data_IF_614893432592
#
_entry.id   IF_614893432592
#
_cell.length_a   1.000
_cell.length_b   1.000
_cell.length_c   1.000
_cell.angle_alpha   90.00
_cell.angle_beta   90.00
_cell.angle_gamma   90.00
#
_symmetry.space_group_name_H-M   'P 1'
#
loop_
_entity.id
_entity.type
_entity.pdbx_description
1 polymer ?
#
# COMPACT_ATOMS: atom_id res chain seq x y z
N UNK A 1 12.06 -13.63 -0.76
CA UNK A 1 10.72 -12.66 -0.89
C UNK A 1 10.04 -11.23 -0.66
N UNK A 2 9.75 -10.86 -1.87
CA UNK A 2 9.36 -9.46 -1.38
C UNK A 2 7.58 -9.55 -1.26
N UNK A 3 7.46 -9.37 0.19
CA UNK A 3 5.93 -9.12 0.98
C UNK A 3 4.59 -7.80 0.31
N UNK A 4 5.39 -7.47 -0.10
CA UNK A 4 4.57 -6.01 -1.59
C UNK A 4 4.96 -5.76 -2.42
N UNK A 5 3.79 -5.00 -3.32
CA UNK A 5 4.89 -4.15 -4.70
C UNK A 5 4.52 -2.70 -4.38
N UNK A 6 5.28 -1.57 -4.51
CA UNK A 6 5.10 -0.35 -4.59
C UNK A 6 6.14 -0.43 -6.10
N UNK A 7 4.95 0.39 -7.10
CA UNK A 7 5.70 -0.18 -8.85
C UNK A 7 6.11 1.32 -9.67
N UNK A 8 5.57 2.79 -8.77
CA UNK A 8 6.02 4.16 -8.83
C UNK A 8 6.66 4.70 -7.55
N UNK A 9 7.98 5.68 -7.48
CA UNK A 9 8.21 6.31 -6.20
C UNK A 9 6.86 6.74 -6.18
N UNK A 10 5.88 7.65 -6.84
CA UNK A 10 4.64 8.48 -6.15
C UNK A 10 3.75 7.83 -5.83
N UNK A 11 3.50 6.49 -5.89
CA UNK A 11 2.75 5.83 -5.74
C UNK A 11 2.09 6.19 -4.42
N UNK A 12 0.65 6.32 -3.62
CA UNK A 12 0.13 6.10 -2.37
C UNK A 12 -0.27 5.11 -1.79
N UNK A 13 -0.02 4.15 -2.69
CA UNK A 13 -0.68 2.47 -2.59
C UNK A 13 0.39 1.26 -2.70
N UNK A 14 -0.19 0.40 -2.10
CA UNK A 14 1.01 -0.86 -2.45
C UNK A 14 0.13 -2.33 -2.58
N UNK A 15 0.61 -2.90 -3.47
CA UNK A 15 -0.29 -4.31 -3.38
C UNK A 15 0.56 -5.52 -2.40
N UNK A 16 -0.16 -6.25 -1.94
CA UNK A 16 0.04 -7.44 -1.00
C UNK A 16 0.57 -8.45 -2.00
N UNK A 17 1.85 -8.83 -1.75
CA UNK A 17 2.33 -10.46 -2.56
C UNK A 17 1.80 -11.84 -1.90
N UNK A 18 1.23 -11.25 -0.63
CA UNK A 18 0.88 -12.50 0.15
C UNK A 18 -0.39 -11.85 1.11
N UNK A 19 -1.01 -12.76 2.00
CA UNK A 19 -1.72 -12.24 3.05
C UNK A 19 -0.71 -11.31 4.23
N UNK A 20 -1.35 -10.75 4.79
CA UNK A 20 -0.49 -9.20 5.60
C UNK A 20 -1.78 -9.37 6.68
N UNK A 21 -0.94 -9.54 7.87
CA UNK A 21 -2.06 -9.46 9.20
C UNK A 21 -2.36 -8.40 9.42
N UNK A 22 -3.53 -7.82 10.24
CA UNK A 22 -4.02 -6.69 10.87
C UNK A 22 -2.65 -6.54 11.65
N UNK A 23 -2.32 -5.23 11.79
CA UNK A 23 -1.33 -4.51 12.57
C UNK A 23 0.28 -4.76 12.67
N UNK A 24 0.16 -5.48 10.98
CA UNK A 24 1.93 -5.96 10.71
C UNK A 24 2.82 -4.78 10.54
N UNK A 25 3.80 -4.51 10.63
CA UNK A 25 4.50 -3.57 10.29
C UNK A 25 5.84 -4.05 8.73
N UNK A 26 5.39 -2.98 7.80
CA UNK A 26 6.09 -3.63 6.50
C UNK A 26 7.38 -2.30 6.14
N UNK A 27 8.19 -2.33 5.73
CA UNK A 27 9.21 -1.17 5.31
C UNK A 27 8.73 -1.26 3.63
N UNK A 28 8.41 0.08 3.06
CA UNK A 28 8.02 0.44 2.02
C UNK A 28 8.42 1.73 1.53
N UNK A 29 9.75 1.90 0.89
CA UNK A 29 10.45 2.88 0.17
C UNK A 29 10.67 3.86 1.02
N UNK A 30 11.55 3.02 2.18
CA UNK A 30 12.21 3.90 2.97
C UNK A 30 11.43 4.30 4.28
N UNK A 31 9.72 3.99 4.19
CA UNK A 31 9.33 4.45 5.80
C UNK A 31 8.60 3.08 6.11
N UNK A 32 8.25 2.70 7.27
CA UNK A 32 7.44 2.25 7.92
C UNK A 32 5.76 2.07 7.79
N UNK A 33 5.34 1.50 7.20
CA UNK A 33 3.74 1.02 6.88
C UNK A 33 3.13 -0.10 8.20
N UNK A 34 2.40 0.37 9.11
CA UNK A 34 1.63 -0.73 9.84
C UNK A 34 0.08 -0.73 9.39
N UNK A 35 -0.23 -1.76 8.88
CA UNK A 35 -1.45 -2.20 8.42
C UNK A 35 -2.87 -2.42 9.92
N UNK A 36 -3.72 -1.85 9.54
CA UNK A 36 -5.29 -1.74 9.84
C UNK A 36 -5.95 -2.78 10.43
N UNK A 37 -5.90 -3.50 9.09
CA UNK A 37 -7.19 -4.89 8.96
C UNK A 37 -5.53 -5.36 7.96
N UNK A 38 -6.50 -6.86 8.16
CA UNK A 38 -5.93 -8.31 7.65
C UNK A 38 -6.27 -7.49 5.93
N UNK A 39 -4.62 -7.66 5.22
CA UNK A 39 -5.24 -7.76 3.59
C UNK A 39 -4.44 -8.86 2.91
N UNK A 40 -5.09 -8.92 1.93
CA UNK A 40 -5.44 -10.16 1.08
C UNK A 40 -4.17 -10.09 -0.16
N UNK A 41 -3.73 -11.08 -0.19
CA UNK A 41 -2.86 -11.56 -1.47
C UNK A 41 -3.01 -11.03 -2.59
N UNK A 42 -3.11 -9.87 -3.23
CA UNK A 42 -3.31 -9.35 -4.74
C UNK A 42 -4.26 -7.79 -4.06
N UNK A 43 -4.39 -7.64 -2.88
CA UNK A 43 -5.29 -6.44 -2.69
C UNK A 43 -4.83 -5.32 -2.18
N UNK A 44 -4.65 -3.89 -2.31
CA UNK A 44 -4.20 -3.15 -2.19
C UNK A 44 -4.80 -2.22 -0.79
N UNK A 45 -3.38 -1.71 0.09
CA UNK A 45 -3.19 -1.14 1.04
C UNK A 45 -3.08 0.18 0.55
N UNK A 46 -3.22 1.07 1.96
CA UNK A 46 -2.24 2.63 2.12
C UNK A 46 -1.37 2.86 2.33
N UNK A 47 -0.19 3.35 1.99
CA UNK A 47 0.89 3.80 2.60
C UNK A 47 1.09 4.80 3.42
N UNK A 48 0.15 5.87 3.11
CA UNK A 48 0.12 6.84 3.96
C UNK A 48 -1.67 7.27 3.98
N UNK A 49 -2.09 8.39 4.98
CA UNK A 49 -2.96 9.19 4.94
C UNK A 49 -3.41 9.31 3.55
N UNK A 50 -5.09 8.85 3.11
CA UNK A 50 -5.71 9.53 1.89
C UNK A 50 -7.03 9.96 2.18
N UNK A 51 -7.00 11.28 2.09
CA UNK A 51 -8.48 12.25 2.43
C UNK A 51 -9.42 11.73 1.90
N UNK A 52 -10.75 11.56 2.37
CA UNK A 52 -11.75 11.88 1.62
C UNK A 52 -11.77 12.95 0.06
N UNK A 53 -12.35 13.06 -0.92
CA UNK A 53 -11.51 13.49 -2.34
C UNK A 53 -10.20 13.64 -2.46
N UNK A 54 -9.58 13.44 -2.20
CA UNK A 54 -7.79 13.02 -2.26
C UNK A 54 -7.55 11.22 -3.55
N UNK A 55 -6.42 12.05 -3.97
CA UNK A 55 -6.25 10.81 -5.68
C UNK A 55 -5.85 9.60 -4.98
N UNK A 56 -6.13 8.53 -4.74
CA UNK A 56 -5.57 7.31 -5.22
C UNK A 56 -4.48 7.21 -6.54
N UNK A 57 -3.32 6.83 -6.14
CA UNK A 57 -2.22 7.23 -7.09
C UNK A 57 -1.67 5.90 -7.13
N UNK A 58 -1.72 4.95 -8.22
CA UNK A 58 -0.74 3.84 -8.81
C UNK A 58 -0.74 3.58 -10.26
N UNK A 59 0.68 2.83 -10.03
CA UNK A 59 1.63 3.11 -11.29
C UNK A 59 1.46 4.65 -11.75
N UNK A 60 2.17 5.47 -10.87
CA UNK A 60 2.39 6.98 -11.13
C UNK A 60 1.06 7.55 -11.95
N UNK A 61 -0.46 6.98 -11.79
CA UNK A 61 -1.40 8.09 -12.37
C UNK A 61 -2.18 7.51 -11.35
N UNK A 62 -3.74 8.83 -11.33
CA UNK A 62 -5.00 8.86 -10.81
C UNK A 62 -5.18 7.81 -11.13
N UNK A 63 -5.67 6.76 -10.29
CA UNK A 63 -6.52 5.97 -10.69
C UNK A 63 -8.26 5.56 -9.95
N UNK A 64 -8.65 6.98 -9.09
CA UNK A 64 -9.98 7.16 -8.32
C UNK A 64 -9.90 7.68 -7.45
#
# INVERSE_FOLDING_TARGET
MQDIVKINQNDNVAVALRPIAAGETLQVGGAAVTTTEEIPQGHKFALRPIQAGEEVVKYGFRIG
#
